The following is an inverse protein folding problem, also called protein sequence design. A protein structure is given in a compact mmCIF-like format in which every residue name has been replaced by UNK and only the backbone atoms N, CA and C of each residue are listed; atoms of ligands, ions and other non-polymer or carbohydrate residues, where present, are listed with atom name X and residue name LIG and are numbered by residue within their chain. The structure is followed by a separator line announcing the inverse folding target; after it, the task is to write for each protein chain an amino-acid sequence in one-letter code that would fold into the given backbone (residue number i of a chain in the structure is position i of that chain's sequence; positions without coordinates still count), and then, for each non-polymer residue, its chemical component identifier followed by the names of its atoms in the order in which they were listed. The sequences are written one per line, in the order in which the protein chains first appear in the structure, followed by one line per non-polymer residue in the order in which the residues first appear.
data_IF_017972510862
#
_entry.id   IF_017972510862
#
_cell.length_a   1.000
_cell.length_b   1.000
_cell.length_c   1.000
_cell.angle_alpha   90.00
_cell.angle_beta   90.00
_cell.angle_gamma   90.00
#
_symmetry.space_group_name_H-M   'P 1'
#
loop_
_entity.id
_entity.type
_entity.pdbx_description
1 polymer ?
#
# COMPACT_ATOMS: atom_id res chain seq x y z
N UNK A 1 -9.86 -9.22 10.51
CA UNK A 1 -9.67 -8.21 11.33
C UNK A 1 -9.74 -6.70 10.43
N UNK A 2 -10.57 -5.65 11.16
CA UNK A 2 -10.34 -4.59 10.67
C UNK A 2 -10.11 -3.42 11.52
N UNK A 3 -8.88 -2.55 11.13
CA UNK A 3 -8.80 -1.25 11.86
C UNK A 3 -9.01 -0.30 11.53
N UNK A 4 -9.52 1.07 12.02
CA UNK A 4 -9.82 2.27 11.70
C UNK A 4 -10.01 3.34 12.87
N UNK A 5 -8.40 4.24 12.27
CA UNK A 5 -7.78 5.31 12.66
C UNK A 5 -7.77 6.62 11.70
N UNK A 6 -7.88 7.41 12.58
CA UNK A 6 -8.30 9.03 12.24
C UNK A 6 -7.67 9.56 12.83
N UNK A 7 -6.68 10.56 12.59
CA UNK A 7 -6.03 11.63 13.00
C UNK A 7 -6.32 13.11 12.47
N UNK A 8 -6.06 14.35 13.60
CA UNK A 8 -6.38 15.83 12.76
C UNK A 8 -4.88 16.02 12.69
N UNK A 9 -3.63 16.47 11.81
CA UNK A 9 -2.76 16.19 11.43
C UNK A 9 -2.39 18.44 11.48
N UNK A 10 -1.52 19.01 11.84
CA UNK A 10 -1.82 20.61 11.78
C UNK A 10 -1.07 20.95 10.55
N UNK A 11 -1.18 20.23 9.69
CA UNK A 11 -0.60 20.85 8.05
C UNK A 11 -1.63 20.92 6.93
N UNK A 12 -0.91 21.81 5.46
CA UNK A 12 -1.76 21.66 4.92
C UNK A 12 -2.01 19.67 3.83
N UNK A 13 -3.01 19.85 3.39
CA UNK A 13 -3.56 18.90 2.80
C UNK A 13 -2.52 18.33 1.32
N UNK A 14 -2.17 18.99 1.04
CA UNK A 14 -1.23 19.41 -0.15
C UNK A 14 0.08 17.98 0.27
N UNK A 15 0.52 18.85 1.69
CA UNK A 15 1.83 18.25 2.32
C UNK A 15 1.58 16.70 2.51
N UNK A 16 0.47 16.28 2.68
CA UNK A 16 0.08 15.03 3.21
C UNK A 16 -0.22 14.13 2.17
N UNK A 17 -0.56 14.70 0.90
CA UNK A 17 -0.52 13.86 -0.29
C UNK A 17 1.03 13.51 -0.79
N UNK A 18 1.59 14.17 -0.75
CA UNK A 18 2.92 14.63 -1.21
C UNK A 18 4.17 13.69 -0.59
N UNK A 19 3.61 12.87 0.93
CA UNK A 19 4.06 12.07 1.65
C UNK A 19 3.61 10.78 1.38
N UNK A 20 2.18 10.84 1.37
CA UNK A 20 1.49 9.59 1.65
C UNK A 20 1.83 8.42 0.46
N UNK A 21 1.75 9.14 -0.82
CA UNK A 21 2.23 9.02 -2.19
C UNK A 21 3.66 8.39 -2.11
N UNK A 22 4.24 8.08 -1.14
CA UNK A 22 5.83 8.25 -1.65
C UNK A 22 5.98 5.99 -0.71
N UNK A 23 6.72 5.53 -1.28
CA UNK A 23 7.48 4.63 -0.38
C UNK A 23 8.42 4.81 0.55
N UNK A 24 8.67 5.88 0.94
CA UNK A 24 9.66 6.53 1.60
C UNK A 24 8.64 6.34 3.02
N UNK A 25 7.32 6.93 3.08
CA UNK A 25 6.24 6.68 4.19
C UNK A 25 6.32 5.35 4.41
N UNK A 26 5.73 4.64 3.61
CA UNK A 26 5.63 3.16 4.13
C UNK A 26 6.47 2.21 5.15
N UNK A 27 7.71 2.88 4.35
CA UNK A 27 8.94 2.25 5.04
C UNK A 27 9.38 3.00 6.55
N UNK A 28 9.03 4.24 6.58
CA UNK A 28 9.55 5.14 7.88
C UNK A 28 8.53 4.42 8.98
N UNK A 29 7.20 4.50 8.54
CA UNK A 29 5.84 4.17 9.38
C UNK A 29 5.97 2.83 9.94
N UNK A 30 6.50 1.90 8.98
CA UNK A 30 6.63 0.60 9.48
C UNK A 30 8.02 0.26 10.18
N UNK A 31 8.98 1.00 10.37
CA UNK A 31 10.92 0.32 10.97
C UNK A 31 9.81 1.19 12.59
N UNK A 32 10.67 -0.08 13.01
CA UNK A 32 11.25 -0.89 12.59
C UNK A 32 10.82 -2.30 12.82
N UNK A 33 9.82 -2.38 12.82
CA UNK A 33 8.79 -3.74 12.87
C UNK A 33 8.74 -4.63 11.69
N UNK A 34 8.64 -4.37 10.38
CA UNK A 34 9.07 -4.47 8.98
C UNK A 34 9.55 -3.57 8.68
N UNK A 35 10.28 -4.15 7.30
CA UNK A 35 11.20 -4.07 6.39
C UNK A 35 10.92 -4.21 5.28
N UNK A 36 10.62 -3.83 4.16
CA UNK A 36 10.19 -3.76 2.32
C UNK A 36 11.64 -3.90 1.76
N UNK A 37 11.77 -4.72 0.74
CA UNK A 37 12.62 -4.85 -0.27
C UNK A 37 11.83 -5.02 -1.28
N UNK A 38 12.18 -4.52 -2.47
CA UNK A 38 11.26 -4.52 -3.79
C UNK A 38 12.01 -5.63 -4.43
N UNK A 39 11.26 -6.13 -5.15
CA UNK A 39 11.15 -7.47 -6.11
C UNK A 39 10.45 -7.48 -7.49
N UNK A 40 9.41 -6.76 -7.73
CA UNK A 40 9.06 -6.21 -9.26
C UNK A 40 7.78 -5.12 -8.53
N UNK A 41 8.30 -3.51 -9.44
CA UNK A 41 9.99 -3.51 -9.65
C UNK A 41 11.35 -3.75 -9.06
N UNK A 42 12.00 -3.89 -9.41
CA UNK A 42 13.37 -3.73 -8.21
C UNK A 42 13.74 -2.78 -7.20
N UNK A 43 13.14 -2.11 -8.17
CA UNK A 43 13.48 -0.29 -7.35
C UNK A 43 11.99 0.10 -6.96
N UNK A 44 11.85 0.34 -5.92
CA UNK A 44 10.79 1.11 -5.20
C UNK A 44 11.18 2.67 -6.64
N UNK A 45 9.52 3.16 -6.57
CA UNK A 45 9.62 4.62 -7.19
C UNK A 45 9.76 5.85 -6.33
N UNK A 46 9.83 7.19 -6.69
CA UNK A 46 9.71 7.80 -5.74
C UNK A 46 8.79 8.28 -5.26
N UNK A 47 7.67 7.92 -6.22
CA UNK A 47 5.79 8.50 -6.03
C UNK A 47 5.07 7.36 -6.50
N UNK A 48 4.26 6.87 -5.81
CA UNK A 48 3.75 5.47 -6.21
C UNK A 48 2.68 5.74 -7.51
N UNK A 49 3.13 5.13 -8.31
CA UNK A 49 2.12 5.28 -9.65
C UNK A 49 0.96 3.97 -9.38
N UNK A 50 -0.56 3.95 -10.15
CA UNK A 50 -1.28 2.72 -9.64
C UNK A 50 -0.32 1.56 -10.66
N UNK A 51 -0.49 0.49 -9.84
CA UNK A 51 -0.25 -1.12 -9.99
C UNK A 51 0.45 -2.00 -8.97
N UNK A 52 0.95 -2.73 -9.01
CA UNK A 52 1.45 -3.82 -8.11
C UNK A 52 3.01 -3.94 -8.12
N UNK A 53 2.89 -3.71 -6.88
CA UNK A 53 4.67 -3.60 -6.48
C UNK A 53 5.23 -4.93 -5.26
N UNK A 54 5.69 -5.91 -6.04
CA UNK A 54 6.11 -6.90 -5.26
C UNK A 54 7.29 -6.55 -4.28
N UNK A 55 7.28 -6.86 -2.93
CA UNK A 55 8.25 -6.83 -2.03
C UNK A 55 8.52 -8.12 -1.17
N UNK A 56 9.84 -8.37 -0.94
CA UNK A 56 10.25 -9.24 0.37
C UNK A 56 9.64 -8.03 1.97
N UNK A 57 9.15 -9.24 2.43
CA UNK A 57 9.13 -8.49 3.69
C UNK A 57 10.38 -9.20 5.01
N UNK A 58 10.72 -8.22 5.90
CA UNK A 58 11.62 -9.30 6.73
C UNK A 58 11.08 -8.71 8.25
N UNK A 59 10.70 -9.25 9.38
CA UNK A 59 10.67 -8.57 10.68
C UNK A 59 11.90 -8.30 11.14
N UNK A 60 11.93 -7.13 12.22
CA UNK A 60 13.08 -6.22 12.53
C UNK A 60 14.48 -6.06 11.35
N UNK A 61 13.96 -6.15 10.52
CA UNK A 61 15.09 -6.21 9.37
C UNK A 61 15.74 -7.85 9.16
N UNK A 62 15.88 -8.03 9.36
CA UNK A 62 16.66 -9.37 9.80
C UNK A 62 15.78 -10.51 9.53
N UNK A 63 14.93 -10.66 9.70
CA UNK A 63 13.95 -12.32 9.70
C UNK A 63 13.20 -12.32 8.01
N UNK A 64 13.22 -13.27 7.65
CA UNK A 64 12.81 -13.12 6.24
C UNK A 64 10.97 -13.84 6.93
N UNK A 65 9.93 -12.98 6.20
CA UNK A 65 8.59 -13.59 6.82
C UNK A 65 7.60 -13.93 5.59
N UNK A 66 8.23 -13.32 4.05
CA UNK A 66 7.38 -13.91 2.90
C UNK A 66 7.63 -12.75 2.24
N UNK A 67 6.47 -12.53 1.09
CA UNK A 67 6.43 -11.35 0.49
C UNK A 67 5.17 -10.75 0.34
N UNK A 68 5.09 -9.40 -0.28
CA UNK A 68 3.82 -8.97 -0.26
C UNK A 68 3.54 -8.04 -1.74
N UNK A 69 2.04 -8.26 -2.05
CA UNK A 69 1.79 -7.73 -3.47
C UNK A 69 1.08 -6.27 -2.55
N UNK A 70 1.53 -4.88 -3.38
CA UNK A 70 1.07 -3.77 -2.87
C UNK A 70 0.38 -3.47 -3.96
N UNK A 71 -0.75 -3.64 -4.25
CA UNK A 71 -1.72 -3.26 -5.33
C UNK A 71 -2.29 -1.67 -5.04
N UNK A 72 -1.63 -0.54 -5.66
CA UNK A 72 -1.97 0.68 -5.55
C UNK A 72 -3.25 1.34 -6.21
N UNK A 73 -4.04 2.06 -6.42
CA UNK A 73 -4.76 2.78 -7.17
C UNK A 73 -4.90 3.57 -6.54
N UNK A 74 -5.77 5.48 -7.17
CA UNK A 74 -6.18 6.43 -6.47
C UNK A 74 -7.73 6.65 -6.85
N UNK A 75 -8.84 6.14 -6.08
CA UNK A 75 -10.11 5.98 -6.39
C UNK A 75 -10.16 7.89 -7.00
N UNK A 76 -11.10 8.13 -7.78
CA UNK A 76 -11.25 9.28 -8.02
C UNK A 76 -12.98 9.77 -7.06
N UNK A 77 -12.39 10.97 -6.46
CA UNK A 77 -13.44 11.99 -5.61
C UNK A 77 -14.02 12.96 -6.10
N UNK A 78 -15.33 12.77 -5.42
CA UNK A 78 -16.01 14.14 -6.08
C UNK A 78 -15.37 15.62 -5.39
N UNK A 79 -15.08 15.33 -4.55
CA UNK A 79 -14.37 16.79 -3.66
C UNK A 79 -12.88 16.94 -3.79
N UNK A 80 -12.10 18.19 -4.63
CA UNK A 80 -11.17 18.34 -4.49
C UNK A 80 -10.59 18.58 -3.44
N UNK A 81 -11.11 18.59 -2.30
CA UNK A 81 -10.85 18.83 -1.39
C UNK A 81 -10.66 17.36 -0.49
N UNK A 82 -10.67 16.44 -0.76
CA UNK A 82 -10.52 14.81 -0.67
C UNK A 82 -9.45 14.39 -1.56
N UNK A 83 -8.58 13.29 -0.62
CA UNK A 83 -7.44 12.50 -1.60
C UNK A 83 -8.15 10.85 -0.97
N UNK A 84 -7.85 10.17 -1.85
CA UNK A 84 -7.89 8.67 -1.41
C UNK A 84 -6.41 8.10 -2.45
N UNK A 85 -6.00 7.06 -1.63
CA UNK A 85 -5.16 6.04 -1.90
C UNK A 85 -5.94 4.58 -1.21
N UNK A 86 -5.74 3.80 -2.18
CA UNK A 86 -5.89 2.33 -1.74
C UNK A 86 -4.85 1.36 -2.43
N UNK A 87 -4.05 0.96 -0.93
CA UNK A 87 -3.25 -0.72 -0.91
C UNK A 87 -4.52 -1.74 -0.88
N UNK A 88 -4.91 -2.42 -2.55
CA UNK A 88 -5.63 -3.45 -2.49
C UNK A 88 -4.68 -4.73 -2.39
N UNK A 89 -3.77 -4.86 -1.69
CA UNK A 89 -2.78 -5.82 -1.19
C UNK A 89 -2.63 -7.29 -1.29
N UNK A 90 -1.94 -8.38 -1.51
CA UNK A 90 -2.04 -9.71 -0.85
C UNK A 90 -1.00 -10.49 -0.64
N UNK A 91 -1.22 -11.28 -0.11
CA UNK A 91 0.16 -12.33 0.05
C UNK A 91 -0.11 -13.96 0.44
N UNK A 92 0.18 -14.95 0.13
CA UNK A 92 -0.26 -16.25 0.56
C UNK A 92 -0.84 -16.05 1.96
N UNK A 93 -0.18 -15.51 2.70
CA UNK A 93 -0.30 -15.37 4.14
C UNK A 93 -1.46 -14.07 4.61
N UNK A 94 -2.21 -13.85 3.66
CA UNK A 94 -2.41 -12.68 4.18
C UNK A 94 -3.58 -12.47 2.57
N UNK A 95 -5.03 -13.40 2.41
CA UNK A 95 -5.67 -13.55 1.67
C UNK A 95 -5.64 -11.87 0.72
N UNK A 96 -6.36 -11.36 1.88
CA UNK A 96 -6.78 -9.55 1.60
C UNK A 96 -6.19 -8.83 2.82
N UNK A 97 -4.91 -7.57 1.99
CA UNK A 97 -5.03 -7.17 2.60
C UNK A 97 -6.03 -5.47 1.71
N UNK A 98 -6.78 -4.72 2.42
CA UNK A 98 -7.40 -3.97 1.74
C UNK A 98 -7.38 -2.78 2.81
N UNK A 99 -6.54 -1.93 2.53
CA UNK A 99 -6.12 -0.69 3.28
C UNK A 99 -6.61 0.49 2.63
N UNK A 100 -7.53 1.49 2.88
CA UNK A 100 -7.75 2.93 2.64
C UNK A 100 -6.75 3.84 3.18
N UNK A 101 -6.34 4.76 2.72
CA UNK A 101 -6.06 6.11 3.28
C UNK A 101 -6.85 7.08 2.63
N UNK A 102 -7.79 8.25 3.42
CA UNK A 102 -8.28 9.23 3.45
C UNK A 102 -7.81 10.47 3.43
N UNK A 103 -7.25 11.70 3.10
CA UNK A 103 -7.03 12.55 3.40
C UNK A 103 -7.91 13.90 2.95
N UNK A 104 -8.82 15.00 3.98
CA UNK A 104 -9.11 16.26 3.83
C UNK A 104 -8.86 17.05 4.40
N UNK A 105 -9.11 18.37 3.94
CA UNK A 105 -8.92 19.56 4.58
C UNK A 105 -9.92 19.79 5.17
N UNK A 106 -9.63 19.91 6.61
CA UNK A 106 -10.31 20.58 7.61
C UNK A 106 -9.97 22.12 7.91
N UNK A 107 -10.64 22.71 8.70
CA UNK A 107 -9.99 23.80 9.99
C UNK A 107 -9.23 23.49 10.45
N UNK A 108 -8.10 24.28 10.28
CA UNK A 108 -7.23 23.82 11.25
C UNK A 108 -5.52 22.71 10.85
N UNK A 109 -6.40 21.89 9.35
CA UNK A 109 -5.21 20.84 8.74
C UNK A 109 -5.90 20.19 8.26
N UNK A 110 -5.30 19.03 8.21
CA UNK A 110 -5.92 17.88 7.17
C UNK A 110 -6.19 16.50 8.60
N UNK A 111 -7.81 16.33 8.35
CA UNK A 111 -8.19 15.23 8.83
C UNK A 111 -7.81 14.08 7.86
N UNK A 112 -6.72 13.51 8.61
CA UNK A 112 -6.22 11.93 7.97
C UNK A 112 -6.80 11.02 8.42
N UNK A 113 -7.11 9.62 7.75
CA UNK A 113 -7.62 8.47 8.02
C UNK A 113 -7.16 7.14 7.61
N UNK A 114 -6.98 6.37 8.30
CA UNK A 114 -5.97 4.88 7.68
C UNK A 114 -7.58 3.89 8.10
N UNK A 115 -8.45 3.06 6.95
CA UNK A 115 -8.67 1.71 7.32
C UNK A 115 -8.18 0.70 6.75
N UNK A 116 -8.04 -0.46 8.00
CA UNK A 116 -7.21 -1.55 6.96
C UNK A 116 -8.62 -2.86 7.48
N UNK A 117 -8.08 -3.61 6.34
CA UNK A 117 -8.74 -4.97 6.07
C UNK A 117 -8.11 -6.08 6.20
N UNK A 118 -8.18 -6.93 6.82
CA UNK A 118 -7.00 -8.54 6.93
C UNK A 118 -7.85 -8.93 6.98
N UNK A 119 -7.80 -9.83 5.61
CA UNK A 119 -8.08 -11.38 5.99
C UNK A 119 -6.92 -12.24 6.02
N UNK A 120 -6.69 -13.12 6.63
CA UNK A 120 -5.94 -14.22 7.16
C UNK A 120 -5.49 -15.17 5.61
N UNK A 121 -5.06 -15.45 5.18
CA UNK A 121 -5.19 -16.52 3.98
C UNK A 121 -4.65 -18.11 4.91
N UNK A 122 -5.25 -19.24 4.62
CA UNK A 122 -4.46 -20.49 4.94
C UNK A 122 -3.42 -20.95 5.09
N UNK A 123 -2.63 -21.41 5.91
CA UNK A 123 -1.17 -21.54 5.75
C UNK A 123 -1.01 -22.66 5.48
N UNK A 124 0.08 -22.62 4.09
CA UNK A 124 0.77 -23.35 3.41
C UNK A 124 1.80 -23.58 3.88
N UNK A 125 2.27 -24.32 5.36
CA UNK A 125 3.30 -25.11 5.14
C UNK A 125 3.90 -25.57 4.32
N UNK A 126 4.84 -25.15 3.72
CA UNK A 126 5.22 -25.76 2.25
C UNK A 126 6.86 -24.70 2.05
N UNK A 127 7.79 -24.95 2.57
CA UNK A 127 9.11 -24.67 2.13
C UNK A 127 8.86 -24.57 0.50
N UNK A 128 9.81 -23.73 -0.16
CA UNK A 128 10.60 -23.45 -1.55
C UNK A 128 9.75 -22.71 -2.73
N UNK A 129 10.86 -22.48 -3.50
CA UNK A 129 10.68 -21.22 -4.33
C UNK A 129 9.95 -20.81 -5.68
N UNK A 130 9.84 -19.82 -5.91
CA UNK A 130 9.38 -18.57 -6.52
C UNK A 130 9.10 -18.95 -8.03
N UNK A 131 7.78 -19.18 -8.64
CA UNK A 131 8.34 -19.18 -9.61
C UNK A 131 7.69 -17.59 -10.14
N UNK A 132 7.75 -16.49 -10.17
CA UNK A 132 7.46 -14.82 -10.81
C UNK A 132 6.70 -15.47 -11.66
N UNK A 133 5.35 -15.68 -11.79
CA UNK A 133 4.47 -14.97 -13.08
C UNK A 133 3.86 -13.27 -12.85
N UNK A 134 4.49 -12.69 -13.68
CA UNK A 134 4.38 -11.69 -14.32
C UNK A 134 2.80 -11.21 -14.46
N UNK A 135 2.14 -10.45 -13.60
CA UNK A 135 0.58 -10.17 -14.40
C UNK A 135 0.66 -9.61 -15.23
N UNK A 136 0.18 -10.07 -16.62
CA UNK A 136 -0.22 -10.10 -17.73
C UNK A 136 -1.11 -8.65 -17.48
N UNK A 137 -1.04 -7.35 -18.47
CA UNK A 137 -1.41 -6.04 -18.42
C UNK A 137 -2.59 -6.07 -19.04
N UNK A 138 -4.11 -6.14 -18.37
CA UNK A 138 -4.81 -6.06 -19.09
C UNK A 138 -5.04 -5.39 -20.84
N UNK A 139 -5.97 -5.89 -21.72
CA UNK A 139 -5.89 -5.49 -22.97
C UNK A 139 -6.36 -3.99 -23.31
N UNK A 140 -5.90 -3.01 -22.88
CA UNK A 140 -6.62 -2.04 -23.58
C UNK A 140 -6.96 -2.35 -24.74
N UNK A 141 -7.71 -2.73 -25.42
CA UNK A 141 -8.02 -2.62 -26.81
C UNK A 141 -8.75 -1.37 -26.96
N UNK A 142 -8.22 -0.26 -27.46
CA UNK A 142 -8.73 0.83 -28.05
C UNK A 142 -9.56 0.49 -29.37
N UNK A 143 -10.78 0.79 -29.29
CA UNK A 143 -11.39 0.84 -30.08
C UNK A 143 -12.04 2.56 -30.29
N UNK A 144 -11.80 2.69 -31.72
CA UNK A 144 -12.57 4.01 -32.66
C UNK A 144 -14.34 3.68 -32.37
#
# INVERSE_FOLDING_TARGET
MQVDLATQLPCPLAEVIAQVRTPRLLRQVASPLLSFSPLAPAEFPDTWSEGTYWVKLKLFGVLPIGRQAIVITYPQMENAQTFMLRDNGYSPLITKWDHVITAQEVSGGTLYRDRVTIEAGIESNTSWPLKIRSPRQPPWSGQL
#
